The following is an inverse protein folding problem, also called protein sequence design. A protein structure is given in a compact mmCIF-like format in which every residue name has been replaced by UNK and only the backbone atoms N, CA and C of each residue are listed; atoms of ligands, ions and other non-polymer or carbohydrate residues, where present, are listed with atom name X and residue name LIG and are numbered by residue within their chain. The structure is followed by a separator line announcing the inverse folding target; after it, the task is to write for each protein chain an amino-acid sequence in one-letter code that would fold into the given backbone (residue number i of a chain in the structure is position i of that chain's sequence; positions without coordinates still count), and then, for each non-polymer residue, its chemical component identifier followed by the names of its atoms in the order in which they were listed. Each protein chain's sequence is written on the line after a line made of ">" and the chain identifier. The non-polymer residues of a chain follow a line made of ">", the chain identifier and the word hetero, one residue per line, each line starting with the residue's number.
data_IF_852722107564
#
_entry.id   IF_852722107564
#
_cell.length_a   1.000
_cell.length_b   1.000
_cell.length_c   1.000
_cell.angle_alpha   90.00
_cell.angle_beta   90.00
_cell.angle_gamma   90.00
#
_symmetry.space_group_name_H-M   'P 1'
#
loop_
_entity.id
_entity.type
_entity.pdbx_description
1 polymer ?
#
# COMPACT_ATOMS: atom_id res chain seq x y z
N UNK A 1 -13.18 -23.40 -38.33
CA UNK A 1 -13.34 -24.36 -36.85
C UNK A 1 -14.54 -24.11 -36.40
N UNK A 2 -15.29 -25.61 -36.01
CA UNK A 2 -16.60 -25.54 -35.84
C UNK A 2 -16.73 -24.50 -34.63
N UNK A 3 -17.40 -23.62 -34.57
CA UNK A 3 -17.99 -22.59 -33.54
C UNK A 3 -19.14 -23.73 -32.77
N UNK A 4 -19.62 -23.42 -31.05
CA UNK A 4 -20.24 -23.84 -30.28
C UNK A 4 -21.61 -24.39 -30.73
N UNK A 5 -22.45 -23.28 -31.41
CA UNK A 5 -23.85 -23.73 -32.17
C UNK A 5 -23.36 -24.42 -33.30
N UNK A 6 -22.25 -24.84 -34.14
CA UNK A 6 -21.95 -25.80 -34.70
C UNK A 6 -22.27 -27.31 -34.44
N UNK A 7 -21.26 -27.46 -33.43
CA UNK A 7 -20.87 -28.87 -32.06
C UNK A 7 -22.42 -28.66 -31.60
N UNK A 8 -22.97 -27.95 -31.02
CA UNK A 8 -24.38 -27.78 -30.46
C UNK A 8 -25.18 -28.98 -31.90
N UNK A 9 -25.57 -28.45 -32.93
CA UNK A 9 -25.89 -28.79 -33.95
C UNK A 9 -25.82 -30.41 -34.34
N UNK A 10 -24.15 -30.64 -34.26
CA UNK A 10 -24.10 -32.05 -34.39
C UNK A 10 -24.07 -32.66 -33.48
N UNK A 11 -24.26 -32.45 -32.03
CA UNK A 11 -24.56 -33.24 -30.99
C UNK A 11 -26.16 -33.86 -31.25
N UNK A 12 -27.03 -32.96 -31.65
CA UNK A 12 -28.64 -33.01 -31.57
C UNK A 12 -29.09 -33.67 -32.65
N UNK A 13 -28.38 -33.59 -34.21
CA UNK A 13 -28.82 -34.66 -35.26
C UNK A 13 -28.32 -35.87 -35.33
N UNK A 14 -29.44 -36.43 -36.30
CA UNK A 14 -29.76 -37.70 -36.13
C UNK A 14 -29.53 -38.47 -37.55
N UNK A 15 -28.30 -37.05 -38.17
CA UNK A 15 -28.14 -37.36 -39.74
C UNK A 15 -26.46 -38.46 -39.68
N UNK A 16 -26.58 -39.09 -40.20
CA UNK A 16 -25.49 -40.04 -40.57
C UNK A 16 -24.04 -39.22 -40.30
N UNK A 17 -22.59 -39.36 -39.72
CA UNK A 17 -21.86 -38.91 -39.92
C UNK A 17 -21.26 -38.52 -41.09
N UNK A 18 -21.40 -39.02 -42.60
CA UNK A 18 -21.42 -38.75 -43.86
C UNK A 18 -22.07 -37.57 -43.88
N UNK A 19 -23.19 -37.88 -43.99
CA UNK A 19 -24.07 -36.64 -44.53
C UNK A 19 -23.82 -35.34 -43.44
N UNK A 20 -24.10 -35.18 -42.31
CA UNK A 20 -23.75 -34.10 -41.39
C UNK A 20 -21.99 -33.84 -42.01
N UNK A 21 -21.19 -34.47 -42.28
CA UNK A 21 -20.01 -34.04 -42.52
C UNK A 21 -19.92 -32.97 -43.95
N UNK A 22 -20.64 -33.53 -45.18
CA UNK A 22 -20.90 -32.65 -45.77
C UNK A 22 -21.73 -31.56 -46.03
N UNK A 23 -23.39 -32.04 -44.61
CA UNK A 23 -23.44 -30.35 -45.00
C UNK A 23 -22.89 -29.20 -44.22
N UNK A 24 -22.04 -29.74 -43.54
CA UNK A 24 -21.31 -28.86 -42.75
C UNK A 24 -19.90 -28.51 -43.49
N UNK A 25 -19.52 -28.95 -44.26
CA UNK A 25 -17.96 -29.38 -45.06
C UNK A 25 -17.34 -29.09 -43.72
N UNK A 26 -17.36 -30.36 -43.12
CA UNK A 26 -16.24 -30.56 -41.69
C UNK A 26 -15.95 -31.85 -42.05
N UNK A 27 -14.47 -31.99 -41.42
CA UNK A 27 -13.95 -33.22 -41.63
C UNK A 27 -14.57 -34.70 -40.53
N UNK A 28 -15.12 -35.71 -41.47
CA UNK A 28 -15.68 -36.74 -40.37
C UNK A 28 -15.43 -36.83 -39.03
N UNK A 29 -14.30 -37.25 -39.05
CA UNK A 29 -13.42 -37.36 -37.50
C UNK A 29 -13.70 -36.34 -36.51
N UNK A 30 -14.09 -35.09 -37.36
CA UNK A 30 -14.25 -33.79 -36.45
C UNK A 30 -16.03 -34.06 -36.18
N UNK A 31 -16.90 -34.77 -36.65
CA UNK A 31 -18.01 -34.84 -36.39
C UNK A 31 -18.17 -35.74 -35.49
N UNK A 32 -17.50 -36.65 -35.94
CA UNK A 32 -17.42 -38.21 -34.86
C UNK A 32 -16.63 -37.50 -33.21
N UNK A 33 -15.91 -36.97 -33.45
CA UNK A 33 -15.30 -35.95 -32.61
C UNK A 33 -16.26 -35.74 -31.25
N UNK A 34 -16.98 -34.10 -31.94
CA UNK A 34 -18.04 -33.66 -31.13
C UNK A 34 -19.32 -34.48 -31.35
N UNK A 35 -20.11 -35.83 -31.96
CA UNK A 35 -21.24 -36.19 -31.96
C UNK A 35 -21.00 -36.75 -30.48
N UNK A 36 -19.86 -37.17 -29.52
CA UNK A 36 -19.19 -37.79 -28.45
C UNK A 36 -19.17 -37.35 -27.90
N UNK A 37 -18.35 -36.02 -27.75
CA UNK A 37 -17.49 -35.04 -27.12
C UNK A 37 -18.08 -34.61 -25.76
N UNK A 38 -19.88 -34.61 -25.41
CA UNK A 38 -21.20 -34.42 -24.02
C UNK A 38 -20.53 -32.85 -23.88
N UNK A 39 -20.05 -32.14 -24.81
CA UNK A 39 -19.84 -30.75 -24.62
C UNK A 39 -19.51 -30.24 -25.76
N UNK A 40 -20.17 -28.78 -26.03
CA UNK A 40 -19.61 -28.02 -26.93
C UNK A 40 -18.75 -27.21 -27.07
N UNK A 41 -17.73 -26.92 -26.09
CA UNK A 41 -17.00 -25.70 -25.59
C UNK A 41 -15.61 -26.81 -26.08
N UNK A 42 -14.42 -25.96 -26.35
CA UNK A 42 -13.01 -26.69 -26.17
C UNK A 42 -12.84 -27.26 -24.84
N UNK A 43 -11.88 -28.52 -24.25
CA UNK A 43 -11.30 -28.61 -23.17
C UNK A 43 -10.16 -27.68 -23.23
N UNK A 44 -10.02 -27.55 -21.91
CA UNK A 44 -9.03 -26.63 -21.22
C UNK A 44 -7.75 -27.41 -21.56
N UNK A 45 -6.83 -26.59 -22.40
CA UNK A 45 -5.66 -26.67 -22.60
C UNK A 45 -4.66 -26.93 -21.65
N UNK A 46 -3.75 -27.95 -21.75
CA UNK A 46 -2.76 -28.22 -20.26
C UNK A 46 -2.93 -29.10 -19.44
N UNK A 47 -2.15 -29.48 -18.41
CA UNK A 47 -2.48 -30.74 -17.49
C UNK A 47 -3.24 -30.60 -16.64
N UNK A 48 -4.19 -31.96 -16.38
CA UNK A 48 -5.12 -31.67 -15.57
C UNK A 48 -4.99 -31.10 -14.14
N UNK A 49 -3.34 -31.85 -13.90
CA UNK A 49 -2.94 -31.19 -12.47
C UNK A 49 -1.27 -30.56 -12.19
N UNK A 50 -1.40 -29.31 -12.78
CA UNK A 50 -0.50 -28.79 -13.15
C UNK A 50 0.67 -28.66 -12.27
N UNK A 51 2.08 -28.84 -12.25
CA UNK A 51 2.72 -28.69 -11.21
C UNK A 51 3.89 -27.90 -11.10
N UNK A 52 4.84 -27.26 -10.42
CA UNK A 52 5.86 -26.16 -10.42
C UNK A 52 6.99 -27.41 -11.39
N UNK A 53 7.85 -26.61 -12.54
CA UNK A 53 8.93 -27.04 -13.08
C UNK A 53 10.30 -26.57 -12.70
N UNK A 54 10.10 -25.36 -11.93
CA UNK A 54 10.91 -24.49 -10.94
C UNK A 54 10.80 -24.80 -9.17
N UNK A 55 9.99 -24.40 -8.87
CA UNK A 55 10.15 -24.80 -7.74
C UNK A 55 9.64 -26.52 -7.08
N UNK A 56 10.58 -26.22 -5.69
CA UNK A 56 10.31 -27.26 -4.92
C UNK A 56 9.30 -27.63 -4.55
N UNK A 57 8.53 -29.00 -3.90
CA UNK A 57 7.43 -29.55 -3.26
C UNK A 57 7.67 -28.66 -1.75
N UNK A 58 8.86 -28.59 -1.22
CA UNK A 58 9.14 -27.64 0.09
C UNK A 58 8.96 -26.14 -0.25
N UNK A 59 9.81 -25.96 -1.08
CA UNK A 59 9.58 -24.17 -1.24
C UNK A 59 8.47 -24.03 -1.85
N UNK A 60 7.42 -24.71 -2.42
CA UNK A 60 5.76 -23.94 -2.30
C UNK A 60 5.27 -24.45 -1.24
N UNK A 61 5.67 -25.27 -0.01
CA UNK A 61 4.53 -25.11 0.86
C UNK A 61 5.12 -24.33 1.81
N UNK A 62 6.52 -23.62 1.58
CA UNK A 62 7.01 -22.21 3.00
C UNK A 62 5.86 -21.25 2.20
N UNK A 63 6.17 -21.11 0.76
CA UNK A 63 5.44 -19.75 0.15
C UNK A 63 4.00 -19.94 0.74
N UNK A 64 3.10 -21.14 0.64
CA UNK A 64 2.23 -21.06 0.88
C UNK A 64 2.02 -20.38 2.41
N UNK A 65 2.80 -21.23 3.51
CA UNK A 65 2.86 -20.85 4.94
C UNK A 65 2.80 -19.82 5.42
N UNK A 66 3.93 -18.68 4.37
CA UNK A 66 4.16 -17.12 4.59
C UNK A 66 3.21 -16.44 4.49
N UNK A 67 2.47 -17.10 3.34
CA UNK A 67 1.23 -16.36 2.69
C UNK A 67 0.33 -15.87 3.49
N UNK A 68 -0.12 -17.47 3.92
CA UNK A 68 -1.06 -17.81 4.47
C UNK A 68 -1.11 -16.77 6.50
N UNK A 69 0.24 -17.16 7.13
CA UNK A 69 0.09 -16.45 8.19
C UNK A 69 0.27 -14.58 7.55
N UNK A 70 1.20 -14.16 6.93
CA UNK A 70 1.37 -12.80 6.93
C UNK A 70 0.64 -12.18 6.24
N UNK A 71 0.04 -12.91 5.36
CA UNK A 71 -1.33 -12.17 4.31
C UNK A 71 -1.07 -10.89 3.04
N UNK A 72 0.57 -11.17 3.23
CA UNK A 72 0.71 -10.01 2.32
C UNK A 72 0.72 -10.49 1.25
N UNK A 73 0.67 -9.35 0.21
CA UNK A 73 0.19 -8.86 -0.69
C UNK A 73 1.48 -9.42 -2.00
N UNK A 74 0.92 -10.25 -3.35
CA UNK A 74 1.84 -10.99 -4.33
C UNK A 74 3.18 -10.28 -4.30
N UNK A 75 3.39 -9.10 -4.59
CA UNK A 75 4.78 -8.58 -4.19
C UNK A 75 5.86 -8.35 -2.89
N UNK A 76 4.96 -8.25 -2.61
CA UNK A 76 5.70 -8.48 -0.66
C UNK A 76 5.71 -10.05 -0.66
N UNK A 77 5.24 -10.69 -0.53
CA UNK A 77 5.59 -12.11 -0.24
C UNK A 77 7.05 -12.21 -1.28
N UNK A 78 6.90 -12.36 -2.43
CA UNK A 78 8.01 -12.29 -3.47
C UNK A 78 9.28 -11.36 -3.23
N UNK A 79 9.18 -10.49 -2.20
CA UNK A 79 10.22 -9.51 -2.14
C UNK A 79 10.82 -10.02 -0.57
N UNK A 80 10.33 -10.80 0.35
CA UNK A 80 10.29 -11.60 1.16
C UNK A 80 11.05 -12.62 1.47
N UNK A 81 10.74 -13.11 0.19
CA UNK A 81 11.22 -15.08 0.05
C UNK A 81 12.32 -15.16 -1.22
N UNK A 82 12.61 -14.20 -1.47
CA UNK A 82 13.44 -13.87 -3.05
C UNK A 82 14.71 -14.20 -2.42
N UNK A 83 15.15 -13.76 -1.38
CA UNK A 83 16.63 -14.39 -0.99
C UNK A 83 16.96 -15.61 -0.45
N UNK A 84 15.75 -15.99 0.56
CA UNK A 84 15.83 -17.19 0.55
C UNK A 84 15.47 -18.45 -0.59
N UNK A 85 14.65 -18.15 -1.33
CA UNK A 85 14.11 -19.24 -2.76
C UNK A 85 14.94 -18.23 -4.16
N UNK A 86 16.31 -18.21 -4.19
CA UNK A 86 16.83 -17.54 -5.67
C UNK A 86 16.39 -17.76 -6.86
N UNK A 87 15.70 -19.04 -7.17
CA UNK A 87 14.50 -19.22 -8.35
C UNK A 87 13.54 -18.90 -7.98
N UNK A 88 12.87 -17.58 -7.10
CA UNK A 88 11.72 -17.21 -7.28
C UNK A 88 11.06 -16.21 -8.28
N UNK A 89 10.32 -16.36 -8.73
CA UNK A 89 10.04 -15.20 -9.86
C UNK A 89 8.66 -15.04 -9.38
N UNK A 90 8.02 -13.61 -9.49
CA UNK A 90 7.00 -13.05 -9.35
C UNK A 90 5.78 -14.08 -10.34
N UNK A 91 6.70 -14.67 -11.20
CA UNK A 91 4.91 -15.30 -12.61
C UNK A 91 5.15 -17.13 -11.72
N UNK A 92 6.06 -17.08 -11.32
CA UNK A 92 6.23 -18.52 -10.46
C UNK A 92 5.36 -18.77 -9.24
N UNK A 93 5.68 -17.79 -8.48
CA UNK A 93 5.31 -17.70 -7.12
C UNK A 93 3.43 -17.21 -7.39
N UNK A 94 3.40 -16.46 -8.30
CA UNK A 94 1.90 -16.19 -8.77
C UNK A 94 0.82 -17.28 -9.24
N UNK A 95 1.90 -18.50 -9.97
CA UNK A 95 1.36 -19.56 -9.89
C UNK A 95 1.24 -20.81 -9.42
N UNK A 96 1.99 -20.52 -8.37
CA UNK A 96 2.27 -21.42 -6.93
C UNK A 96 1.02 -20.80 -5.68
N UNK A 97 0.97 -19.56 -5.64
CA UNK A 97 -0.33 -19.24 -4.84
C UNK A 97 -1.81 -19.53 -5.80
N UNK A 98 -1.88 -19.65 -7.38
CA UNK A 98 -3.08 -20.03 -7.73
C UNK A 98 -3.11 -21.49 -7.99
N UNK A 99 -2.36 -22.60 -7.93
CA UNK A 99 -2.80 -23.79 -7.77
C UNK A 99 -2.66 -24.07 -6.14
N UNK A 100 -2.62 -23.46 -5.45
CA UNK A 100 -3.00 -23.81 -3.69
C UNK A 100 -4.30 -22.80 -3.64
N UNK A 101 -4.58 -22.22 -4.63
CA UNK A 101 -6.11 -21.56 -3.84
C UNK A 101 -5.86 -20.39 -3.21
N UNK A 102 -4.70 -19.30 -2.87
CA UNK A 102 -4.10 -18.83 -2.71
C UNK A 102 -3.68 -17.36 -2.88
N UNK A 103 -4.10 -16.88 -4.21
CA UNK A 103 -4.33 -16.08 -5.31
C UNK A 103 -4.87 -14.83 -4.96
N UNK A 104 -5.71 -15.02 -4.54
CA UNK A 104 -6.58 -13.88 -3.63
C UNK A 104 -6.67 -13.97 -1.82
N UNK A 105 -6.61 -12.50 -1.47
CA UNK A 105 -6.41 -12.33 -0.09
C UNK A 105 -8.31 -12.44 0.29
N UNK A 106 -8.59 -12.97 0.99
CA UNK A 106 -10.06 -12.54 1.39
C UNK A 106 -10.46 -11.14 1.60
N UNK A 107 -11.50 -10.29 0.80
CA UNK A 107 -11.76 -9.18 0.22
C UNK A 107 -11.69 -8.14 1.41
N UNK A 108 -10.95 -7.59 1.05
CA UNK A 108 -11.52 -5.91 1.47
C UNK A 108 -11.35 -5.79 0.03
N UNK A 109 -12.63 -5.84 -0.21
CA UNK A 109 -13.53 -5.65 -1.97
C UNK A 109 -14.14 -3.84 -1.73
N UNK A 110 -13.54 -3.11 -1.52
CA UNK A 110 -13.39 -1.80 -2.15
C UNK A 110 -12.53 -0.95 -2.32
N UNK A 111 -12.66 -1.05 -3.64
CA UNK A 111 -12.36 -0.08 -4.99
C UNK A 111 -11.14 -0.08 -5.48
N UNK A 112 -11.05 -1.27 -6.69
CA UNK A 112 -10.66 -1.37 -7.71
C UNK A 112 -11.05 -0.62 -8.86
N UNK A 113 -10.82 0.60 -8.83
CA UNK A 113 -11.75 1.44 -10.02
C UNK A 113 -10.50 1.64 -10.88
N UNK A 114 -10.47 0.94 -12.13
CA UNK A 114 -9.51 1.54 -12.95
C UNK A 114 -9.75 2.99 -13.21
N UNK A 115 -8.26 3.39 -12.50
CA UNK A 115 -8.18 5.16 -12.93
C UNK A 115 -6.87 5.35 -14.02
N UNK A 116 -7.29 5.59 -15.15
CA UNK A 116 -6.51 6.38 -15.87
C UNK A 116 -4.62 6.98 -15.48
N UNK A 117 -3.97 6.03 -15.63
CA UNK A 117 -2.42 6.77 -15.24
C UNK A 117 -2.33 8.20 -15.75
N UNK A 118 -2.83 8.99 -14.97
CA UNK A 118 -2.31 10.54 -15.33
C UNK A 118 -0.97 10.47 -14.59
N UNK A 119 0.03 11.10 -15.60
CA UNK A 119 1.21 11.53 -14.86
C UNK A 119 1.35 12.68 -14.64
N UNK A 120 1.74 11.71 -12.82
CA UNK A 120 2.03 12.63 -11.60
C UNK A 120 3.32 13.86 -11.98
N UNK A 121 2.95 15.03 -11.52
CA UNK A 121 4.05 16.07 -11.62
C UNK A 121 5.32 15.57 -10.94
N UNK A 122 6.62 15.34 -11.41
CA UNK A 122 7.47 14.92 -10.23
C UNK A 122 8.41 16.24 -9.31
N UNK A 123 8.50 16.21 -8.06
CA UNK A 123 8.72 16.52 -6.80
C UNK A 123 9.93 16.52 -6.18
N UNK A 124 10.84 17.16 -5.84
CA UNK A 124 11.89 16.58 -5.23
C UNK A 124 11.81 15.81 -3.47
N UNK A 125 12.37 15.45 -3.04
CA UNK A 125 12.31 15.16 -1.31
C UNK A 125 11.70 16.25 -0.39
N UNK A 126 11.06 15.95 0.42
CA UNK A 126 10.41 17.11 1.45
C UNK A 126 9.04 17.65 0.90
N UNK A 127 8.20 17.02 0.10
CA UNK A 127 6.84 17.14 -0.36
C UNK A 127 6.33 16.14 0.86
N UNK A 128 5.39 16.97 1.68
CA UNK A 128 4.64 15.62 2.86
C UNK A 128 3.50 16.00 2.90
N UNK A 129 2.52 15.17 2.95
CA UNK A 129 1.19 15.19 3.28
C UNK A 129 0.88 15.09 4.51
N UNK A 130 0.29 15.55 5.07
CA UNK A 130 -0.72 15.17 6.67
C UNK A 130 -1.90 14.93 6.80
N UNK A 131 -2.45 13.91 7.55
CA UNK A 131 -3.57 13.88 7.86
C UNK A 131 -3.84 13.47 9.32
N UNK A 132 -4.94 13.60 9.73
CA UNK A 132 -5.19 13.19 11.19
C UNK A 132 -6.51 12.27 11.14
N UNK A 133 -6.62 11.03 11.77
CA UNK A 133 -7.55 10.34 11.16
C UNK A 133 -7.78 10.11 13.10
N UNK A 134 -9.28 9.59 13.30
CA UNK A 134 -9.63 8.97 14.24
C UNK A 134 -9.76 7.57 14.53
N UNK A 135 -8.63 6.79 15.56
CA UNK A 135 -8.62 5.63 15.88
C UNK A 135 -9.61 5.24 16.87
N UNK A 136 -10.08 4.05 17.73
CA UNK A 136 -11.05 4.11 18.85
C UNK A 136 -10.21 3.01 19.36
N UNK A 137 -9.98 2.50 20.66
CA UNK A 137 -9.30 1.56 21.32
C UNK A 137 -10.35 1.22 22.46
N UNK A 138 -10.45 0.63 23.37
CA UNK A 138 -11.42 -0.08 24.30
C UNK A 138 -12.08 0.99 25.09
N UNK A 139 -10.95 1.95 25.86
CA UNK A 139 -10.68 2.45 26.97
C UNK A 139 -11.19 4.18 26.48
N UNK A 140 -10.73 4.55 25.16
CA UNK A 140 -11.09 5.88 24.62
C UNK A 140 -10.70 6.20 22.86
N UNK A 141 -10.64 7.37 22.84
CA UNK A 141 -11.26 7.89 21.38
C UNK A 141 -9.33 8.27 21.42
N UNK A 142 -8.48 8.49 20.59
CA UNK A 142 -7.53 8.56 19.92
C UNK A 142 -7.43 9.78 18.36
N UNK A 143 -6.77 10.42 18.40
CA UNK A 143 -6.17 10.93 16.99
C UNK A 143 -5.13 10.98 16.59
N UNK A 144 -4.51 10.12 15.84
CA UNK A 144 -3.56 9.61 14.92
C UNK A 144 -3.13 10.42 13.78
N UNK A 145 -1.98 11.30 13.88
CA UNK A 145 -1.63 12.41 12.76
C UNK A 145 -0.56 11.50 12.61
N UNK A 146 -0.43 11.56 10.74
CA UNK A 146 0.19 11.07 9.47
C UNK A 146 0.58 11.98 8.97
N UNK A 147 1.98 12.12 8.09
CA UNK A 147 2.80 12.90 7.39
C UNK A 147 3.37 11.77 6.79
N UNK A 148 3.11 11.63 5.00
CA UNK A 148 3.97 10.88 4.52
C UNK A 148 4.54 11.92 3.39
N UNK A 149 5.90 11.39 3.29
CA UNK A 149 6.28 12.06 1.81
C UNK A 149 5.99 11.51 0.78
N UNK A 150 5.79 12.39 -0.07
CA UNK A 150 5.11 12.27 -1.39
C UNK A 150 6.39 11.20 -2.30
N UNK A 151 7.76 11.78 -2.23
CA UNK A 151 8.55 10.74 -2.84
C UNK A 151 9.09 9.54 -2.51
N UNK A 152 9.76 9.54 -1.42
CA UNK A 152 10.32 8.87 -0.40
C UNK A 152 9.43 7.53 0.43
N UNK A 153 8.10 7.93 0.39
CA UNK A 153 7.31 7.34 1.40
C UNK A 153 7.13 6.96 2.45
N UNK A 154 8.18 7.66 3.05
CA UNK A 154 8.69 7.96 4.03
C UNK A 154 7.66 8.19 5.08
N UNK A 155 7.04 7.35 6.28
CA UNK A 155 5.82 8.48 7.14
C UNK A 155 5.92 8.35 8.50
N UNK A 156 5.88 9.59 9.09
CA UNK A 156 5.65 9.64 10.28
C UNK A 156 4.07 10.10 11.41
N UNK A 157 4.32 9.20 12.24
CA UNK A 157 3.56 9.29 13.45
C UNK A 157 3.03 9.49 14.48
N UNK A 158 2.01 10.09 15.21
CA UNK A 158 1.69 10.26 16.47
C UNK A 158 0.76 10.30 16.83
N UNK A 159 0.19 10.17 18.40
CA UNK A 159 -1.02 9.45 18.52
C UNK A 159 -1.22 10.50 19.71
N UNK A 160 -2.61 11.62 19.77
CA UNK A 160 -3.03 12.50 20.28
C UNK A 160 -4.47 12.51 21.14
N UNK A 161 -4.45 12.65 22.16
CA UNK A 161 -6.23 12.60 22.82
C UNK A 161 -6.77 13.55 22.45
N UNK A 162 -6.88 14.65 21.72
CA UNK A 162 -7.42 15.82 20.90
C UNK A 162 -6.57 16.01 19.88
N UNK A 163 -7.16 16.33 18.70
CA UNK A 163 -7.53 17.34 17.71
C UNK A 163 -6.98 18.79 17.74
N UNK A 164 -6.41 19.01 18.08
CA UNK A 164 -5.93 20.61 18.25
C UNK A 164 -5.03 21.68 17.29
N UNK A 165 -5.03 22.83 17.26
CA UNK A 165 -3.72 23.50 16.43
C UNK A 165 -2.96 23.31 17.56
N UNK A 166 -2.70 22.93 18.65
CA UNK A 166 -1.57 23.03 19.65
C UNK A 166 -0.93 21.58 18.98
N UNK A 167 -1.47 20.66 19.42
CA UNK A 167 -0.89 19.30 18.56
C UNK A 167 -0.80 19.21 17.41
N UNK A 168 -1.75 19.55 16.35
CA UNK A 168 -0.83 19.79 15.02
C UNK A 168 0.83 20.96 14.55
N UNK A 169 0.87 21.54 15.57
CA UNK A 169 1.77 22.50 15.63
C UNK A 169 3.10 21.23 16.48
N UNK A 170 2.84 20.76 17.36
CA UNK A 170 3.81 20.16 17.96
C UNK A 170 4.18 18.81 17.29
N UNK A 171 3.16 17.96 16.66
CA UNK A 171 3.50 17.07 15.47
C UNK A 171 4.51 17.76 14.25
N UNK A 172 4.14 18.69 13.53
CA UNK A 172 5.13 19.56 12.72
C UNK A 172 6.13 19.58 13.03
N UNK A 173 6.98 20.31 14.33
CA UNK A 173 8.12 20.06 15.07
C UNK A 173 8.61 18.66 15.23
N UNK A 174 7.83 18.38 16.10
CA UNK A 174 8.91 16.82 15.93
C UNK A 174 8.93 16.02 14.69
N UNK A 175 8.43 16.30 14.11
CA UNK A 175 7.99 15.36 12.21
C UNK A 175 9.32 16.01 11.25
N UNK A 176 9.40 17.74 11.47
CA UNK A 176 10.85 18.41 10.94
C UNK A 176 12.30 17.74 11.98
N UNK A 177 11.96 17.84 13.29
CA UNK A 177 13.46 17.24 13.74
C UNK A 177 13.47 15.90 13.44
N UNK A 178 12.64 14.94 13.34
CA UNK A 178 12.92 13.40 12.95
C UNK A 178 13.23 13.38 11.10
N UNK A 179 12.62 14.01 10.12
CA UNK A 179 13.00 13.73 8.87
C UNK A 179 13.95 14.44 8.84
N UNK A 180 15.33 13.35 8.36
CA UNK A 180 16.85 14.06 7.92
C UNK A 180 16.83 14.87 6.53
N UNK A 181 15.58 14.78 5.84
CA UNK A 181 15.46 15.89 4.53
C UNK A 181 14.78 16.81 5.20
N UNK A 182 15.09 18.18 4.07
CA UNK A 182 14.61 19.71 4.45
C UNK A 182 12.89 19.46 3.80
N UNK A 183 11.91 19.41 4.65
CA UNK A 183 10.70 19.84 4.18
C UNK A 183 10.45 21.27 3.84
N UNK A 184 10.42 21.08 2.28
CA UNK A 184 9.62 22.61 1.72
C UNK A 184 8.66 22.93 1.21
N UNK A 185 7.94 21.82 1.34
CA UNK A 185 6.27 21.66 1.40
C UNK A 185 5.15 20.82 1.86
N UNK A 186 4.45 21.25 2.50
CA UNK A 186 3.07 20.53 3.32
C UNK A 186 1.92 20.73 2.65
N UNK A 187 1.48 19.56 2.74
CA UNK A 187 -0.18 19.45 2.08
C UNK A 187 -1.40 19.09 3.12
N UNK A 188 -2.00 19.80 3.82
CA UNK A 188 -3.36 19.57 4.58
C UNK A 188 -4.25 19.68 4.36
N UNK A 189 -5.90 18.90 4.66
CA UNK A 189 -6.81 19.03 4.70
C UNK A 189 -7.22 21.06 4.97
N UNK A 190 -8.56 20.94 4.93
CA UNK A 190 -8.80 22.15 5.64
C UNK A 190 -9.14 22.71 7.04
N UNK A 191 -9.23 21.47 8.14
CA UNK A 191 -9.43 21.42 9.17
C UNK A 191 -9.29 22.63 9.56
N UNK A 192 -9.68 23.22 11.01
CA UNK A 192 -9.48 23.89 11.96
C UNK A 192 -7.88 24.21 12.72
N UNK A 193 -7.32 23.00 12.65
CA UNK A 193 -5.93 22.70 13.31
C UNK A 193 -5.12 22.96 12.52
N UNK A 194 -4.94 23.21 11.22
CA UNK A 194 -4.47 23.34 10.32
C UNK A 194 -4.52 24.72 9.98
N UNK A 195 -6.01 25.47 9.51
CA UNK A 195 -5.88 26.97 9.01
C UNK A 195 -7.60 27.49 9.46
N UNK A 196 -7.35 28.13 9.46
CA UNK A 196 -8.77 29.63 9.83
C UNK A 196 -9.46 29.44 8.10
N UNK A 197 -9.38 28.75 7.47
CA UNK A 197 -9.95 29.32 6.51
C UNK A 197 -11.64 29.01 6.66
N UNK A 198 -12.07 27.78 6.95
CA UNK A 198 -13.05 27.25 7.45
C UNK A 198 -14.18 27.96 9.05
N UNK A 199 -13.75 28.81 9.03
CA UNK A 199 -14.34 30.28 9.84
C UNK A 199 -14.83 30.66 9.22
N UNK A 200 -16.11 31.15 9.35
CA UNK A 200 -16.74 32.30 9.34
C UNK A 200 -15.55 33.49 8.95
N UNK A 201 -16.35 34.51 8.14
CA UNK A 201 -14.97 35.66 7.79
C UNK A 201 -15.01 36.78 8.76
N UNK A 202 -15.94 37.06 9.52
CA UNK A 202 -16.29 37.51 10.79
C UNK A 202 -15.42 37.20 12.26
N UNK A 203 -14.96 35.61 11.80
CA UNK A 203 -14.61 35.06 13.29
C UNK A 203 -13.23 34.84 12.90
N UNK A 204 -12.54 35.29 11.66
CA UNK A 204 -10.91 35.04 11.29
C UNK A 204 -10.30 35.58 11.64
N UNK A 205 -9.20 35.67 12.70
CA UNK A 205 -8.58 36.74 13.31
C UNK A 205 -7.86 37.77 12.24
N UNK A 206 -8.19 38.86 11.84
CA UNK A 206 -7.33 39.58 10.99
C UNK A 206 -6.16 39.89 10.93
N UNK A 207 -5.63 39.94 11.92
CA UNK A 207 -4.08 40.20 12.29
C UNK A 207 -3.18 38.80 12.58
N UNK A 208 -3.35 38.06 13.23
CA UNK A 208 -2.86 37.15 12.92
C UNK A 208 -3.04 35.53 12.44
N UNK A 209 -1.77 35.19 11.69
CA UNK A 209 -1.57 34.22 11.11
C UNK A 209 -2.03 33.09 12.02
N UNK A 210 -2.18 31.65 11.25
CA UNK A 210 -2.70 30.72 11.83
C UNK A 210 -1.23 30.00 12.19
N UNK A 211 -1.11 29.34 13.73
CA UNK A 211 0.15 29.40 14.34
C UNK A 211 0.59 27.96 13.58
N UNK A 212 0.27 27.05 12.99
CA UNK A 212 0.16 26.17 11.80
C UNK A 212 1.36 26.71 10.89
N UNK A 213 0.74 27.78 10.50
CA UNK A 213 1.15 28.66 8.90
C UNK A 213 2.51 29.34 9.28
N UNK A 214 2.22 29.67 10.92
CA UNK A 214 3.40 30.53 11.29
C UNK A 214 4.99 29.62 11.48
N UNK A 215 4.84 28.46 12.24
CA UNK A 215 5.09 27.40 12.03
C UNK A 215 6.16 26.95 10.83
N UNK A 216 5.19 26.82 9.50
CA UNK A 216 5.76 26.74 8.38
C UNK A 216 6.45 27.66 7.61
N UNK A 217 6.45 28.98 7.96
CA UNK A 217 7.06 30.31 7.59
C UNK A 217 8.74 30.29 8.44
N UNK A 218 8.66 29.81 9.80
CA UNK A 218 9.65 30.02 10.66
C UNK A 218 10.67 29.09 9.74
N UNK A 219 10.00 28.00 9.09
CA UNK A 219 11.22 26.65 8.53
C UNK A 219 11.07 26.49 7.05
N UNK A 220 10.98 28.10 6.69
CA UNK A 220 10.83 28.05 5.01
C UNK A 220 10.17 27.19 3.94
N UNK A 221 8.67 26.92 5.20
CA UNK A 221 7.71 25.55 4.28
C UNK A 221 6.81 26.44 3.80
N UNK A 222 6.46 25.82 2.23
CA UNK A 222 5.49 26.01 1.99
C UNK A 222 4.01 25.87 2.32
N UNK A 223 3.23 26.34 3.02
CA UNK A 223 1.62 25.31 3.17
C UNK A 223 0.47 25.01 2.40
N UNK A 224 0.39 24.18 1.84
CA UNK A 224 -0.96 24.22 0.88
C UNK A 224 -1.46 23.01 1.28
N UNK A 225 -3.34 23.49 0.70
CA UNK A 225 -4.75 23.37 1.36
C UNK A 225 -5.10 22.97 0.01
N UNK A 226 -5.72 21.17 0.56
CA UNK A 226 -6.46 20.87 -0.90
C UNK A 226 -7.93 21.40 -0.85
N UNK A 227 -7.70 21.27 -2.48
CA UNK A 227 -8.70 22.03 -2.63
C UNK A 227 -10.46 21.63 -2.59
N UNK A 228 -11.57 22.20 -1.98
CA UNK A 228 -12.54 22.14 -1.87
C UNK A 228 -13.27 21.36 -2.43
N UNK A 229 -13.85 19.99 -2.06
CA UNK A 229 -14.40 19.02 -3.14
C UNK A 229 -13.44 18.39 -3.94
N UNK A 230 -12.15 18.04 -3.72
CA UNK A 230 -11.22 17.53 -4.33
C UNK A 230 -10.40 16.41 -3.47
N UNK A 231 -11.11 15.49 -2.65
CA UNK A 231 -10.59 14.78 -1.71
C UNK A 231 -9.59 13.90 -2.73
N UNK A 232 -9.39 13.72 -3.52
CA UNK A 232 -8.21 13.07 -4.70
C UNK A 232 -6.92 13.29 -4.26
N UNK A 233 -6.79 14.66 -4.18
CA UNK A 233 -5.22 15.21 -3.82
C UNK A 233 -4.69 15.05 -2.78
N UNK A 234 -5.09 14.21 -1.65
CA UNK A 234 -5.08 13.58 -0.03
C UNK A 234 -4.63 12.26 -0.32
N UNK A 235 -4.92 11.56 -1.31
CA UNK A 235 -4.94 10.07 -1.53
C UNK A 235 -3.90 9.42 -1.10
N UNK A 236 -2.65 9.98 -1.01
CA UNK A 236 -1.49 8.93 0.01
C UNK A 236 -1.27 8.86 0.96
N UNK A 237 -1.73 10.22 1.69
CA UNK A 237 -1.98 9.88 3.91
C UNK A 237 -3.01 8.91 3.72
N UNK A 238 -3.96 8.78 3.12
CA UNK A 238 -5.62 7.89 3.02
C UNK A 238 -5.01 6.44 3.07
N UNK A 239 -4.24 6.20 2.19
CA UNK A 239 -3.50 5.40 1.79
C UNK A 239 -3.15 4.95 2.77
N UNK A 240 -2.26 5.37 3.47
CA UNK A 240 -1.09 5.24 4.53
C UNK A 240 -2.20 5.20 6.38
N UNK A 241 -3.13 6.14 6.12
CA UNK A 241 -4.23 5.92 6.99
C UNK A 241 -4.54 4.39 7.27
N UNK A 242 -4.89 4.39 5.96
CA UNK A 242 -5.37 2.48 6.01
C UNK A 242 -4.79 1.59 5.85
N UNK A 243 -3.70 1.26 5.46
CA UNK A 243 -2.43 0.88 5.68
C UNK A 243 -2.06 0.47 7.14
N UNK A 244 -2.00 1.50 8.36
CA UNK A 244 -1.32 1.78 9.67
C UNK A 244 -2.96 0.68 10.37
N UNK A 245 -4.10 1.13 9.98
CA UNK A 245 -5.10 0.64 11.13
C UNK A 245 -5.44 -1.19 10.41
N UNK A 246 -5.04 -0.95 9.23
CA UNK A 246 -5.08 -2.54 9.11
C UNK A 246 -4.24 -3.69 9.72
N UNK A 247 -3.57 -2.91 9.91
CA UNK A 247 -1.86 -3.27 10.79
C UNK A 247 -1.95 -3.35 12.34
N UNK A 248 -3.11 -2.53 12.43
CA UNK A 248 -2.84 -1.80 13.68
C UNK A 248 -4.80 -2.34 14.40
N UNK A 249 -5.56 -1.35 14.42
CA UNK A 249 -6.52 -1.00 15.16
C UNK A 249 -7.93 -1.96 14.53
N UNK A 250 -7.82 -2.78 13.22
CA UNK A 250 -8.70 -3.42 13.01
C UNK A 250 -8.49 -5.28 12.51
N UNK A 251 -6.93 -4.67 13.20
CA UNK A 251 -6.81 -6.38 13.53
C UNK A 251 -6.33 -7.09 14.68
N UNK A 252 -6.16 -6.03 15.50
CA UNK A 252 -5.81 -5.81 16.67
C UNK A 252 -6.62 -4.95 17.95
N UNK A 253 -6.54 -5.78 19.05
CA UNK A 253 -7.77 -4.92 20.07
C UNK A 253 -6.80 -4.58 20.82
N UNK A 254 -7.01 -3.09 21.81
CA UNK A 254 -6.27 -2.72 22.49
C UNK A 254 -6.44 -2.04 24.28
N UNK A 255 -6.34 -2.69 25.21
CA UNK A 255 -7.00 -2.06 25.98
C UNK A 255 -6.58 -0.54 26.58
N UNK A 256 -4.89 -0.54 26.26
CA UNK A 256 -4.52 1.17 26.60
C UNK A 256 -3.57 1.99 25.32
N UNK A 257 -3.58 2.88 25.34
CA UNK A 257 -2.74 3.62 24.40
C UNK A 257 -1.43 3.41 24.32
N UNK A 258 -1.39 3.13 25.55
CA UNK A 258 0.21 2.76 25.71
C UNK A 258 0.55 1.21 24.73
N UNK A 259 -0.19 0.54 24.74
CA UNK A 259 -0.13 -1.05 24.19
C UNK A 259 -0.12 -0.31 22.49
N UNK A 260 -0.87 0.12 22.04
CA UNK A 260 -1.38 0.73 20.86
C UNK A 260 0.15 1.59 20.41
N UNK A 261 0.28 2.71 21.08
CA UNK A 261 1.82 3.64 20.79
C UNK A 261 2.88 2.71 20.75
N UNK A 262 2.79 1.07 21.25
CA UNK A 262 4.19 0.68 21.47
C UNK A 262 4.19 -0.84 20.23
N UNK A 263 2.71 -0.96 19.92
CA UNK A 263 2.85 -0.90 18.43
C UNK A 263 2.86 -0.47 17.27
N UNK A 264 2.22 0.32 17.12
CA UNK A 264 2.72 1.67 16.31
C UNK A 264 4.12 2.03 15.84
N UNK A 265 4.95 2.01 17.10
CA UNK A 265 6.67 2.62 16.36
C UNK A 265 7.20 1.33 16.15
N UNK A 266 6.28 -0.26 16.59
CA UNK A 266 7.09 -1.41 16.19
C UNK A 266 6.79 -1.45 14.39
N UNK A 267 5.26 -1.08 14.30
CA UNK A 267 4.91 -1.29 12.78
C UNK A 267 5.52 -0.06 12.30
N UNK A 268 5.81 0.89 12.54
CA UNK A 268 6.33 2.47 11.86
C UNK A 268 7.85 2.24 11.37
N UNK A 269 8.83 1.58 12.50
CA UNK A 269 10.06 0.81 12.44
C UNK A 269 10.05 0.01 11.09
N UNK A 270 9.67 -1.18 11.22
CA UNK A 270 9.17 -2.05 9.77
C UNK A 270 8.66 -1.49 8.53
N UNK A 271 8.12 -0.37 8.67
CA UNK A 271 7.14 0.19 7.54
C UNK A 271 8.49 1.18 6.83
N UNK A 272 9.31 1.84 7.69
CA UNK A 272 10.06 2.66 7.06
C UNK A 272 11.14 1.92 6.72
N UNK A 273 12.01 1.06 7.61
CA UNK A 273 13.19 0.56 7.42
C UNK A 273 12.82 -0.88 6.46
N UNK A 274 12.14 -1.64 6.96
CA UNK A 274 12.41 -2.95 6.22
C UNK A 274 11.59 -3.39 5.43
N UNK A 275 10.52 -2.50 5.28
CA UNK A 275 9.32 -3.38 4.06
C UNK A 275 9.84 -2.06 2.76
N UNK A 276 9.75 -3.28 1.59
CA UNK A 276 9.96 -2.87 0.26
C UNK A 276 8.92 -2.45 -0.40
N UNK A 277 8.50 -0.97 -1.10
CA UNK A 277 7.48 -0.71 -1.34
C UNK A 277 7.89 -0.86 -3.07
N UNK A 278 6.63 -1.46 -3.99
CA UNK A 278 6.66 -1.50 -5.50
C UNK A 278 6.75 -0.14 -5.56
N UNK A 279 6.21 0.72 -5.25
CA UNK A 279 6.38 2.27 -5.96
C UNK A 279 7.29 2.83 -5.63
N UNK A 280 8.38 2.07 -4.72
CA UNK A 280 10.03 2.74 -4.99
C UNK A 280 10.95 1.53 -5.09
N UNK A 281 10.40 0.67 -6.53
CA UNK A 281 11.47 0.06 -6.84
C UNK A 281 11.76 -1.51 -6.31
N UNK A 282 10.69 -1.38 -5.29
CA UNK A 282 11.67 -2.52 -3.99
C UNK A 282 12.56 -2.16 -3.13
N UNK A 283 12.45 -0.83 -2.79
CA UNK A 283 13.47 -0.44 -1.96
C UNK A 283 12.40 -0.03 -0.68
N UNK A 284 12.92 -0.03 0.82
CA UNK A 284 12.33 0.53 1.97
C UNK A 284 12.01 1.86 1.85
N UNK A 285 11.02 2.60 2.51
CA UNK A 285 11.29 4.40 2.55
C UNK A 285 12.52 4.96 2.71
N UNK A 286 13.19 4.61 4.03
CA UNK A 286 14.60 4.82 4.08
C UNK A 286 15.70 4.38 3.23
N UNK A 287 15.45 3.01 2.29
CA UNK A 287 16.65 3.40 1.66
C UNK A 287 16.59 4.33 0.15
N UNK A 288 15.74 4.30 0.07
CA UNK A 288 15.10 5.23 -0.86
C UNK A 288 15.48 6.76 -0.56
N UNK A 289 15.79 7.03 0.92
CA UNK A 289 16.44 8.55 1.18
C UNK A 289 17.68 8.21 1.25
N UNK A 290 18.31 6.83 1.89
CA UNK A 290 19.85 7.07 0.83
C UNK A 290 20.31 7.14 -0.33
N UNK A 291 19.04 7.05 -1.01
CA UNK A 291 19.69 7.20 -2.55
C UNK A 291 19.24 8.11 -2.95
N UNK A 292 18.29 8.83 -2.68
CA UNK A 292 18.51 10.59 -3.03
C UNK A 292 19.19 11.14 -2.51
N UNK A 293 19.87 10.76 -1.26
CA UNK A 293 21.11 11.56 -0.61
C UNK A 293 22.42 11.45 -1.51
N UNK A 294 22.48 10.11 -1.55
CA UNK A 294 24.10 9.91 -2.69
C UNK A 294 23.95 10.90 -3.91
N UNK A 295 22.56 10.88 -4.12
CA UNK A 295 22.57 12.15 -5.66
C UNK A 295 22.16 13.50 -5.11
N UNK A 296 21.25 14.11 -4.14
CA UNK A 296 20.91 15.51 -3.84
C UNK A 296 21.03 15.88 -2.18
N UNK A 297 22.23 15.66 -1.68
CA UNK A 297 22.53 15.48 -0.48
C UNK A 297 22.70 17.20 0.50
N UNK A 298 22.10 18.25 -0.63
CA UNK A 298 21.98 19.66 -0.73
C UNK A 298 20.41 19.80 -0.30
N UNK A 299 19.40 18.33 -0.17
CA UNK A 299 18.07 18.84 0.20
C UNK A 299 17.95 17.76 1.52
N UNK A 300 18.71 17.86 1.73
CA UNK A 300 19.13 17.28 3.91
C UNK A 300 19.31 18.26 4.70
N UNK A 301 19.22 18.16 5.70
CA UNK A 301 19.71 18.71 7.20
C UNK A 301 20.74 17.72 8.04
N UNK A 302 20.93 16.50 7.61
CA UNK A 302 21.47 15.61 8.60
C UNK A 302 22.07 14.71 7.79
N UNK A 303 22.82 13.52 7.73
CA UNK A 303 23.44 12.67 7.43
C UNK A 303 22.51 11.35 7.49
N UNK A 304 21.57 11.03 6.41
CA UNK A 304 20.77 9.70 7.10
C UNK A 304 21.78 8.66 7.08
N UNK A 305 22.72 8.50 6.55
CA UNK A 305 23.05 7.25 7.44
C UNK A 305 23.02 7.35 8.99
N UNK A 306 23.48 8.52 9.61
CA UNK A 306 23.45 7.97 11.32
C UNK A 306 22.15 8.34 11.89
N UNK A 307 21.13 8.12 10.72
CA UNK A 307 19.71 7.82 11.95
C UNK A 307 19.42 6.40 11.38
N UNK A 308 20.26 5.58 10.64
CA UNK A 308 20.09 4.46 10.66
C UNK A 308 20.05 3.42 12.22
N UNK A 309 18.71 2.53 12.04
CA UNK A 309 18.58 2.09 13.59
C UNK A 309 20.03 0.52 13.06
N UNK A 310 20.96 0.56 14.19
CA UNK A 310 21.96 -0.40 14.05
C UNK A 310 21.41 -1.38 15.81
N UNK A 311 21.92 -2.08 15.54
CA UNK A 311 21.95 -3.32 16.73
C UNK A 311 22.33 -2.88 18.04
N UNK A 312 23.31 -1.97 17.64
CA UNK A 312 23.84 -1.43 19.32
C UNK A 312 23.42 0.16 19.52
N UNK A 313 22.06 0.73 18.66
CA UNK A 313 22.00 1.98 18.88
C UNK A 313 20.51 1.93 19.82
N UNK A 314 21.02 1.43 21.17
CA UNK A 314 19.37 1.60 21.75
C UNK A 314 18.94 2.96 22.50
N UNK A 315 19.18 4.03 21.35
CA UNK A 315 19.10 5.38 21.46
C UNK A 315 17.68 5.82 20.08
N UNK A 316 17.06 4.88 20.35
CA UNK A 316 15.64 5.51 19.35
C UNK A 316 14.38 5.37 19.75
N UNK A 317 14.03 6.03 21.01
CA UNK A 317 12.73 6.39 21.88
C UNK A 317 11.68 7.50 21.20
N UNK A 318 12.09 7.82 19.89
CA UNK A 318 11.65 8.98 19.32
C UNK A 318 10.42 8.97 17.83
N UNK A 319 10.76 7.72 17.27
CA UNK A 319 10.35 7.09 16.15
C UNK A 319 8.79 7.13 16.00
N UNK A 320 8.22 7.10 17.16
CA UNK A 320 6.60 7.58 16.97
C UNK A 320 6.31 8.49 18.33
N UNK A 321 7.09 9.46 18.71
CA UNK A 321 6.21 10.68 19.26
C UNK A 321 6.23 9.97 21.13
N UNK A 322 7.01 9.10 21.32
CA UNK A 322 6.51 7.93 22.39
C UNK A 322 7.98 8.43 23.61
N UNK A 323 7.90 10.27 23.81
CA UNK A 323 8.44 10.46 24.99
C UNK A 323 8.63 9.76 26.23
N UNK A 324 9.48 8.54 26.32
CA UNK A 324 9.40 7.91 27.42
C UNK A 324 10.17 8.75 28.49
N UNK A 325 9.31 9.59 28.99
CA UNK A 325 10.08 9.78 30.53
C UNK A 325 9.52 8.79 31.24
N UNK A 326 10.89 8.09 31.36
CA UNK A 326 11.23 7.16 33.11
C UNK A 326 11.22 8.52 34.08
#
# INVERSE_FOLDING_TARGET
>A
MSGARVRQEIQESEESVAALAARLNLNPKTIMKWKHAGRTNDAKSGPKKPRSTVLTPTEEQVICEFRRVTKFALDDVFVSLRDQIPRLTRSNLHRCLQRHGLSKLPDDDAARSEKSKKKFKDYDIGYVHIDITEVRIESQKLYMFVGICRVCKFAYVELHDRMTTENAVQFLRNMIAECPFKIHMILTDNGAQFTHQLLAEHLRPKDKMHPFDALCAQHDITHRLTKFRHPWTNGQVEVMNRIIKNHTTKNYYYETAEALKKHLAAFMMAYNYQRPLRALKFLSPYDKIIDIWNQKPHLFHINPYHKIPGLNNQKYPHICGVNAHY
#
